data_IF_301381292993
#
_entry.id   IF_301381292993
#
_cell.length_a   1.000
_cell.length_b   1.000
_cell.length_c   1.000
_cell.angle_alpha   90.00
_cell.angle_beta   90.00
_cell.angle_gamma   90.00
#
_symmetry.space_group_name_H-M   'P 1'
#
loop_
_entity.id
_entity.type
_entity.pdbx_description
1 polymer ?
#
# COMPACT_ATOMS: atom_id res chain seq x y z
N UNK A 1 20.36 5.53 -3.04
CA UNK A 1 19.18 6.08 -3.72
C UNK A 1 17.61 5.88 -3.04
N UNK A 2 16.78 7.03 -2.42
CA UNK A 2 15.52 6.83 -2.09
C UNK A 2 14.45 6.44 -2.59
N UNK A 3 13.69 5.20 -2.67
CA UNK A 3 12.55 5.08 -3.32
C UNK A 3 10.94 4.34 -2.80
N UNK A 4 9.83 4.94 -3.29
CA UNK A 4 8.61 4.76 -2.81
C UNK A 4 7.55 4.50 -3.60
N UNK A 5 7.04 2.97 -3.63
CA UNK A 5 6.09 2.68 -4.36
C UNK A 5 4.88 1.81 -3.60
N UNK A 6 3.48 1.88 -4.07
CA UNK A 6 2.55 1.62 -3.22
C UNK A 6 2.39 0.02 -3.19
N UNK A 7 2.28 -0.50 -2.09
CA UNK A 7 1.94 -1.75 -1.79
C UNK A 7 0.97 -1.65 -2.54
N UNK A 8 0.73 -3.47 -2.95
CA UNK A 8 -0.28 -3.92 -4.44
C UNK A 8 -0.98 -4.57 -3.10
N UNK A 9 -0.54 -5.15 -1.98
CA UNK A 9 -1.42 -6.02 -0.53
C UNK A 9 -2.02 -5.12 0.06
N UNK A 10 -1.40 -3.67 0.92
CA UNK A 10 -1.69 -2.78 1.47
C UNK A 10 -3.03 -1.74 0.43
N UNK A 11 -3.28 -2.04 -0.66
CA UNK A 11 -3.50 -0.86 -1.49
C UNK A 11 -5.03 -1.71 -1.83
N UNK A 12 -5.01 -3.30 -1.51
CA UNK A 12 -6.66 -3.98 -1.94
C UNK A 12 -7.54 -3.14 -1.68
N UNK A 13 -7.66 -2.80 -0.64
CA UNK A 13 -9.02 -1.83 -0.29
C UNK A 13 -9.52 -0.78 -1.44
N UNK A 14 -8.52 -0.27 -1.33
CA UNK A 14 -8.96 1.14 -2.34
C UNK A 14 -8.59 0.81 -3.63
N UNK A 15 -8.26 -0.36 -4.25
CA UNK A 15 -8.85 -1.32 -5.76
C UNK A 15 -10.22 -1.71 -5.67
N UNK A 16 -10.86 -2.04 -4.52
CA UNK A 16 -11.77 -2.86 -4.28
C UNK A 16 -12.73 -1.92 -4.75
N UNK A 17 -12.61 0.02 -3.91
CA UNK A 17 -13.30 0.61 -3.65
C UNK A 17 -13.90 1.29 -5.09
N UNK A 18 -12.31 1.29 -5.96
CA UNK A 18 -12.91 1.32 -7.44
C UNK A 18 -13.40 0.88 -8.14
N UNK A 19 -13.50 -0.90 -7.99
CA UNK A 19 -14.18 -1.62 -8.51
C UNK A 19 -15.98 -1.05 -8.32
N UNK A 20 -16.48 -0.75 -6.98
CA UNK A 20 -17.41 -0.33 -6.82
C UNK A 20 -18.05 0.57 -7.34
N UNK A 21 -16.75 1.74 -7.29
CA UNK A 21 -17.56 3.22 -7.70
C UNK A 21 -17.24 2.98 -9.24
N UNK A 22 -16.60 2.45 -10.06
CA UNK A 22 -16.98 2.05 -11.59
C UNK A 22 -18.28 1.33 -11.64
N UNK A 23 -18.92 0.00 -10.76
CA UNK A 23 -19.78 -0.61 -11.02
C UNK A 23 -20.72 0.09 -10.52
N UNK A 24 -21.18 0.80 -9.74
CA UNK A 24 -21.57 1.99 -9.54
C UNK A 24 -22.26 2.99 -10.56
N UNK A 25 -21.61 3.17 -11.58
CA UNK A 25 -21.45 4.84 -11.94
C UNK A 25 -21.33 6.24 -11.30
N UNK A 26 -20.62 5.76 -10.08
CA UNK A 26 -19.85 7.54 -9.72
C UNK A 26 -18.83 7.99 -10.29
N UNK A 27 -19.08 9.28 -11.07
CA UNK A 27 -18.28 9.85 -11.16
C UNK A 27 -16.92 10.41 -10.15
N UNK A 28 -16.12 11.61 -10.79
CA UNK A 28 -15.04 12.00 -9.75
C UNK A 28 -15.59 13.59 -9.73
N UNK A 29 -16.94 13.92 -9.88
CA UNK A 29 -18.11 15.06 -9.52
C UNK A 29 -18.12 15.49 -7.47
N UNK A 30 -17.93 16.39 -7.24
CA UNK A 30 -18.02 16.42 -5.45
C UNK A 30 -19.20 15.86 -4.98
N UNK A 31 -20.39 16.07 -5.95
CA UNK A 31 -21.25 15.50 -5.80
C UNK A 31 -21.71 13.74 -5.19
N UNK A 32 -20.97 13.18 -6.48
CA UNK A 32 -21.08 11.06 -6.41
C UNK A 32 -19.82 11.41 -5.28
N UNK A 33 -18.87 12.66 -5.41
CA UNK A 33 -18.02 11.61 -4.47
C UNK A 33 -18.44 11.42 -2.69
N UNK A 34 -19.57 12.81 -2.72
CA UNK A 34 -20.27 12.91 -1.23
C UNK A 34 -20.79 11.90 -1.27
N UNK A 35 -21.66 11.38 -2.34
CA UNK A 35 -22.68 9.92 -2.22
C UNK A 35 -21.89 9.12 -2.18
N UNK A 36 -21.01 8.61 -2.89
CA UNK A 36 -20.15 7.57 -1.74
C UNK A 36 -19.54 7.52 -1.19
N UNK A 37 -19.21 8.37 -0.05
CA UNK A 37 -18.52 8.52 0.99
C UNK A 37 -19.71 8.64 1.91
N UNK A 38 -21.08 8.52 1.81
CA UNK A 38 -22.24 8.47 2.47
C UNK A 38 -22.54 7.01 1.93
N UNK A 39 -22.48 6.75 1.37
CA UNK A 39 -23.05 5.44 1.18
C UNK A 39 -22.30 3.98 1.64
N UNK A 40 -20.41 4.54 2.08
CA UNK A 40 -19.46 4.25 2.59
C UNK A 40 -19.93 4.14 4.09
N UNK A 41 -19.88 5.11 4.76
CA UNK A 41 -20.36 5.08 5.95
C UNK A 41 -21.55 4.56 6.70
N UNK A 42 -22.47 4.45 5.37
CA UNK A 42 -24.22 3.64 6.17
C UNK A 42 -24.18 2.22 5.90
N UNK A 43 -22.63 1.52 5.18
CA UNK A 43 -22.68 0.38 4.78
C UNK A 43 -23.08 -0.38 3.77
N UNK A 44 -22.93 0.57 2.93
CA UNK A 44 -24.15 0.27 1.61
C UNK A 44 -22.88 0.07 0.46
N UNK A 45 -21.72 0.31 0.63
CA UNK A 45 -20.49 -0.21 -0.19
C UNK A 45 -19.70 -1.45 0.32
N UNK A 46 -20.47 -2.19 1.07
CA UNK A 46 -19.80 -3.49 1.96
C UNK A 46 -18.73 -2.72 2.95
N UNK A 47 -18.68 -4.12 4.03
CA UNK A 47 -18.18 -4.13 4.92
C UNK A 47 -16.87 -3.61 5.34
N UNK A 48 -16.10 -4.68 3.86
CA UNK A 48 -14.59 -4.61 3.67
C UNK A 48 -13.91 -3.14 3.32
N UNK A 49 -14.93 -2.28 3.20
CA UNK A 49 -14.59 -0.93 2.51
C UNK A 49 -14.47 0.10 3.91
N UNK A 50 -14.85 -0.56 5.39
CA UNK A 50 -15.47 0.27 6.43
C UNK A 50 -13.94 0.96 6.93
N UNK A 51 -13.09 0.16 6.55
CA UNK A 51 -11.16 0.78 6.84
C UNK A 51 -10.94 2.31 6.32
N UNK A 52 -11.43 2.19 4.66
CA UNK A 52 -10.92 3.38 4.48
C UNK A 52 -11.83 4.99 4.88
N UNK A 53 -13.09 4.21 5.31
CA UNK A 53 -14.04 5.56 6.05
C UNK A 53 -13.30 6.59 7.33
N UNK A 54 -12.09 5.48 7.88
CA UNK A 54 -11.46 6.03 8.66
C UNK A 54 -9.86 6.70 8.55
N UNK A 55 -9.60 6.41 7.20
CA UNK A 55 -8.61 7.05 6.40
C UNK A 55 -8.29 8.62 7.06
N UNK A 56 -7.80 9.34 7.04
CA UNK A 56 -7.23 10.83 6.71
C UNK A 56 -7.84 11.69 5.77
N UNK A 57 -7.60 10.50 4.66
CA UNK A 57 -7.82 11.07 3.00
C UNK A 57 -9.29 11.21 2.68
N UNK A 58 -10.06 10.14 3.60
CA UNK A 58 -11.45 10.30 3.21
C UNK A 58 -12.22 11.17 3.74
N UNK A 59 -11.56 12.35 4.91
CA UNK A 59 -12.62 13.53 5.54
C UNK A 59 -12.49 14.84 4.63
N UNK A 60 -11.84 14.72 3.30
CA UNK A 60 -11.58 15.50 2.37
C UNK A 60 -12.25 15.13 0.96
N UNK A 61 -13.17 16.26 0.66
CA UNK A 61 -13.35 15.79 -1.08
C UNK A 61 -12.41 15.49 -2.29
N UNK A 62 -11.00 16.16 -1.72
CA UNK A 62 -10.00 16.59 -2.85
C UNK A 62 -9.46 15.01 -2.23
N UNK A 63 -8.86 14.73 -1.55
CA UNK A 63 -8.24 14.02 -0.92
C UNK A 63 -8.75 12.53 -1.27
N UNK A 64 -9.99 12.27 -1.13
CA UNK A 64 -10.30 11.31 -1.46
C UNK A 64 -11.04 10.83 -2.95
N UNK A 65 -10.64 12.22 -3.99
CA UNK A 65 -10.53 12.42 -5.51
C UNK A 65 -9.92 11.64 -5.43
N UNK A 66 -8.40 12.26 -4.82
CA UNK A 66 -7.19 11.54 -5.94
C UNK A 66 -6.75 10.43 -4.91
N UNK A 67 -7.61 9.64 -3.98
CA UNK A 67 -7.09 7.73 -3.37
C UNK A 67 -7.89 7.12 -3.99
N UNK A 68 -9.31 7.54 -4.58
CA UNK A 68 -10.46 6.65 -4.73
C UNK A 68 -10.36 7.04 -6.48
N UNK A 69 -10.67 8.20 -6.92
CA UNK A 69 -11.36 8.36 -8.17
C UNK A 69 -10.20 8.81 -9.32
N UNK A 70 -8.27 8.93 -8.87
CA UNK A 70 -7.19 9.04 -9.98
C UNK A 70 -7.12 7.64 -10.97
N UNK A 71 -6.76 7.92 -11.88
CA UNK A 71 -7.13 6.25 -12.58
C UNK A 71 -5.21 5.58 -12.78
N UNK A 72 -4.43 6.75 -12.02
CA UNK A 72 -3.14 5.95 -12.66
C UNK A 72 -2.33 5.85 -11.53
N UNK A 73 -2.40 4.34 -10.90
CA UNK A 73 -1.25 4.29 -9.31
C UNK A 73 -0.16 2.40 -9.75
N UNK A 74 0.46 3.18 -9.93
CA UNK A 74 1.73 1.52 -9.60
C UNK A 74 1.85 1.18 -8.39
N UNK A 75 0.98 -0.29 -8.13
CA UNK A 75 1.46 -1.01 -7.27
C UNK A 75 2.31 -1.78 -7.67
N UNK A 76 3.13 -2.25 -6.66
CA UNK A 76 4.25 -3.42 -6.47
C UNK A 76 3.98 -4.45 -5.63
N UNK A 77 4.73 -6.34 -6.02
CA UNK A 77 4.68 -6.29 -4.89
C UNK A 77 6.29 -6.63 -4.69
N UNK A 78 6.82 -6.96 -3.48
CA UNK A 78 7.94 -7.03 -3.18
C UNK A 78 8.75 -8.26 -4.16
N UNK A 79 7.87 -9.05 -4.32
CA UNK A 79 8.59 -10.21 -5.63
C UNK A 79 9.14 -9.34 -6.78
N UNK A 80 8.21 -8.49 -6.88
CA UNK A 80 8.46 -7.81 -8.57
C UNK A 80 9.67 -6.57 -8.14
N UNK A 81 9.44 -5.81 -6.75
CA UNK A 81 11.03 -4.95 -6.67
C UNK A 81 11.74 -6.20 -6.45
N UNK A 82 11.90 -7.02 -5.87
CA UNK A 82 13.72 -8.32 -6.44
C UNK A 82 13.79 -8.04 -7.44
N UNK A 83 12.51 -8.73 -8.45
CA UNK A 83 13.18 -8.50 -9.75
C UNK A 83 13.85 -7.61 -10.69
N UNK A 84 12.78 -6.30 -10.36
CA UNK A 84 13.40 -4.96 -10.83
C UNK A 84 14.58 -4.29 -10.37
N UNK A 85 15.05 -4.62 -9.41
CA UNK A 85 16.50 -4.57 -8.74
C UNK A 85 17.67 -5.44 -9.37
N UNK A 86 17.46 -6.70 -9.67
CA UNK A 86 18.31 -7.45 -9.91
C UNK A 86 18.35 -7.16 -11.11
N UNK A 87 17.52 -6.99 -11.99
CA UNK A 87 17.21 -6.19 -13.49
C UNK A 87 18.12 -5.65 -13.57
N UNK A 88 18.32 -4.89 -12.78
CA UNK A 88 18.73 -3.23 -12.80
C UNK A 88 20.13 -3.48 -12.04
N UNK A 89 20.66 -4.38 -11.69
CA UNK A 89 22.24 -4.51 -10.94
C UNK A 89 21.61 -3.68 -9.85
N UNK A 90 20.65 -3.64 -8.91
CA UNK A 90 20.87 -2.48 -7.69
C UNK A 90 20.43 -3.46 -6.48
N UNK A 91 21.31 -2.95 -5.11
CA UNK A 91 21.07 -3.58 -3.93
C UNK A 91 19.85 -2.99 -3.26
N UNK A 92 19.33 -3.98 -2.59
CA UNK A 92 18.63 -3.42 -1.68
C UNK A 92 19.09 -3.35 -0.34
N UNK A 93 18.36 -2.06 0.20
CA UNK A 93 19.50 -1.77 1.69
C UNK A 93 18.91 -2.18 2.82
N UNK A 94 17.27 -1.76 2.69
CA UNK A 94 16.54 -1.85 3.85
C UNK A 94 15.17 -0.85 3.77
N UNK A 95 14.19 -1.30 4.58
CA UNK A 95 13.15 -0.36 4.49
C UNK A 95 12.95 0.82 5.18
N UNK A 96 12.28 1.68 5.21
CA UNK A 96 12.17 2.81 6.28
C UNK A 96 11.67 2.53 6.98
N UNK A 97 11.15 2.13 8.08
CA UNK A 97 9.93 1.69 8.97
C UNK A 97 10.27 1.65 10.61
N UNK A 98 9.28 1.70 11.50
CA UNK A 98 9.60 1.85 12.78
C UNK A 98 10.34 0.76 13.86
N UNK A 99 11.25 1.10 14.65
CA UNK A 99 12.03 0.19 14.94
C UNK A 99 11.33 -1.26 15.85
N UNK A 100 9.78 -1.02 16.02
CA UNK A 100 9.09 -1.87 16.53
C UNK A 100 8.76 -2.73 15.36
N UNK A 101 8.61 -2.63 14.21
CA UNK A 101 8.32 -3.71 13.05
C UNK A 101 9.72 -4.39 12.98
N UNK A 102 11.02 -3.54 12.80
CA UNK A 102 11.86 -4.10 12.26
C UNK A 102 12.27 -5.15 13.68
N UNK A 103 12.05 -4.81 14.75
CA UNK A 103 12.34 -5.80 15.75
C UNK A 103 11.57 -7.06 15.53
N UNK A 104 10.26 -6.78 15.43
CA UNK A 104 9.12 -8.03 15.00
C UNK A 104 9.59 -8.73 13.96
N UNK A 105 10.21 -8.19 13.29
CA UNK A 105 10.73 -9.02 11.83
C UNK A 105 12.39 -9.49 11.82
N UNK A 106 13.10 -9.23 12.90
CA UNK A 106 14.42 -9.98 13.15
C UNK A 106 13.66 -11.56 14.51
N UNK A 107 13.05 -11.09 15.28
CA UNK A 107 12.65 -12.25 15.70
C UNK A 107 11.59 -13.22 14.96
N UNK A 108 11.11 -13.34 14.17
CA UNK A 108 10.49 -14.06 12.97
C UNK A 108 11.70 -14.31 12.09
N UNK A 109 12.67 -13.86 11.80
CA UNK A 109 13.49 -14.35 10.39
C UNK A 109 15.14 -13.85 11.07
N UNK A 110 15.46 -14.60 12.03
CA UNK A 110 17.11 -14.55 12.60
C UNK A 110 17.99 -14.67 11.87
N UNK A 111 17.51 -15.57 10.63
CA UNK A 111 18.49 -15.46 9.53
C UNK A 111 19.09 -14.29 9.03
N UNK A 112 18.46 -13.68 8.95
CA UNK A 112 18.22 -12.16 8.54
C UNK A 112 18.33 -10.78 9.15
N UNK A 113 19.34 -10.91 10.36
CA UNK A 113 19.67 -9.73 11.19
C UNK A 113 19.63 -8.31 10.57
N UNK A 114 20.04 -7.97 9.51
CA UNK A 114 19.98 -6.81 8.03
C UNK A 114 18.60 -6.54 8.07
N UNK A 115 17.77 -7.11 7.87
CA UNK A 115 16.58 -7.10 7.16
C UNK A 115 16.35 -6.85 5.61
N UNK A 116 17.41 -7.37 5.00
CA UNK A 116 17.50 -7.03 3.42
C UNK A 116 16.68 -8.09 2.37
N UNK A 117 16.39 -9.30 3.08
CA UNK A 117 15.99 -10.17 2.46
C UNK A 117 13.95 -10.18 1.81
N UNK A 118 13.90 -9.47 1.09
CA UNK A 118 12.50 -9.24 -0.03
C UNK A 118 11.84 -10.20 -0.07
N UNK A 119 12.11 -11.94 0.37
CA UNK A 119 11.36 -12.79 0.10
C UNK A 119 10.83 -13.32 1.65
N UNK A 120 11.88 -12.98 2.80
CA UNK A 120 11.55 -12.83 4.24
C UNK A 120 10.14 -11.24 3.88
N UNK A 121 10.25 -10.27 4.07
CA UNK A 121 9.67 -9.49 4.22
C UNK A 121 8.22 -9.37 3.40
N UNK A 122 8.35 -10.24 2.40
CA UNK A 122 7.04 -10.58 1.62
C UNK A 122 6.42 -11.84 2.23
N UNK A 123 6.85 -12.62 2.80
CA UNK A 123 5.99 -13.86 4.48
C UNK A 123 5.99 -13.18 5.04
N UNK A 124 6.77 -11.66 5.91
CA UNK A 124 6.31 -10.97 6.92
C UNK A 124 4.97 -10.51 6.85
N UNK A 125 5.02 -9.61 5.56
CA UNK A 125 3.78 -8.82 4.92
C UNK A 125 2.42 -9.22 4.92
N UNK A 126 2.46 -10.58 4.38
CA UNK A 126 1.45 -11.74 4.04
C UNK A 126 0.91 -12.05 5.89
N UNK A 127 1.72 -12.15 6.81
CA UNK A 127 1.19 -12.47 7.79
C UNK A 127 0.57 -10.79 8.65
N UNK A 128 0.97 -9.62 8.61
CA UNK A 128 1.28 -8.80 9.16
C UNK A 128 0.78 -7.44 7.89
N UNK A 129 0.00 -7.22 7.16
CA UNK A 129 -0.41 -6.46 6.03
C UNK A 129 -0.66 -5.39 6.02
N UNK A 130 -0.38 -4.63 7.36
CA UNK A 130 -0.76 -3.22 8.12
C UNK A 130 1.31 -2.58 7.90
N UNK A 131 1.97 -3.82 7.71
CA UNK A 131 3.46 -3.46 8.02
C UNK A 131 3.85 -2.35 7.09
N UNK A 132 3.38 -2.28 5.94
CA UNK A 132 4.20 -0.55 4.73
C UNK A 132 3.12 0.57 4.71
N UNK A 133 1.78 0.64 5.61
CA UNK A 133 1.22 1.51 5.81
C UNK A 133 0.83 2.10 3.80
N UNK A 134 0.52 1.56 3.27
CA UNK A 134 0.35 1.98 1.83
C UNK A 134 1.46 1.69 0.91
N UNK A 135 2.55 2.24 1.44
CA UNK A 135 3.68 2.24 0.63
C UNK A 135 4.86 1.57 0.86
N UNK A 136 5.74 0.51 -0.11
CA UNK A 136 7.05 0.43 0.31
C UNK A 136 8.29 1.77 0.13
N UNK A 137 8.91 2.09 1.09
CA UNK A 137 9.67 3.43 0.91
C UNK A 137 11.29 2.40 1.80
N UNK A 138 11.97 2.67 0.60
CA UNK A 138 13.45 1.99 1.11
C UNK A 138 14.36 2.36 0.05
N UNK A 139 15.47 1.90 0.71
CA UNK A 139 17.08 2.16 -0.19
C UNK A 139 17.80 1.85 -0.40
N UNK A 140 18.51 2.06 -1.62
CA UNK A 140 19.00 1.01 -2.80
C UNK A 140 20.25 1.57 -3.24
N UNK A 141 21.52 1.04 -3.15
CA UNK A 141 22.43 1.23 -3.67
C UNK A 141 23.11 0.50 -5.30
N UNK A 142 23.92 0.76 -6.06
CA UNK A 142 24.82 0.47 -6.80
C UNK A 142 25.98 -0.44 -6.24
N UNK A 143 26.32 -1.92 -6.59
CA UNK A 143 27.24 -2.40 -6.03
C UNK A 143 28.26 -1.48 -6.20
N UNK A 144 29.18 -1.66 -5.04
CA UNK A 144 30.67 -1.16 -5.43
C UNK A 144 31.48 -1.38 -6.37
#
# INVERSE_FOLDING_TARGET
MFLAFYSELSRKHVVKAREIIAARGYSSSPDDIRRFRQDLAVGNAGVELQSLSQGQDFFSTSECRDLLFHVQEHRLTLSQIESFLAEVGLHFIGFELNRSVLHQYRACFTDDPACTNLRNWASFESDNPDTFSAMYQFWIQKPP
#
